data_IF_270361575257
#
_entry.id   IF_270361575257
#
_cell.length_a   1.000
_cell.length_b   1.000
_cell.length_c   1.000
_cell.angle_alpha   90.00
_cell.angle_beta   90.00
_cell.angle_gamma   90.00
#
_symmetry.space_group_name_H-M   'P 1'
#
loop_
_entity.id
_entity.type
_entity.pdbx_description
1 polymer ?
#
# COMPACT_ATOMS: atom_id res chain seq x y z
N UNK A 1 53.88 30.15 54.36
CA UNK A 1 54.29 29.68 53.57
C UNK A 1 52.51 28.81 53.69
N UNK A 2 51.59 29.31 52.71
CA UNK A 2 50.49 28.13 52.69
C UNK A 2 50.19 27.67 50.93
N UNK A 3 50.09 26.36 51.07
CA UNK A 3 49.84 25.52 50.08
C UNK A 3 48.58 25.38 49.46
N UNK A 4 48.13 25.33 48.70
CA UNK A 4 46.81 25.45 47.93
C UNK A 4 46.64 24.47 47.21
N UNK A 5 46.09 23.16 47.52
CA UNK A 5 45.44 22.09 47.04
C UNK A 5 44.29 22.07 46.22
N UNK A 6 44.49 21.67 44.96
CA UNK A 6 43.26 22.07 44.07
C UNK A 6 42.70 20.13 43.55
N UNK A 7 41.57 20.15 44.33
CA UNK A 7 40.87 18.97 44.20
C UNK A 7 39.91 18.79 42.37
N UNK A 8 40.43 17.92 41.78
CA UNK A 8 40.12 17.99 40.09
C UNK A 8 39.03 16.72 40.36
N UNK A 9 37.37 17.00 40.61
CA UNK A 9 36.31 15.75 40.26
C UNK A 9 36.02 15.51 39.46
N UNK A 10 36.95 14.38 39.00
CA UNK A 10 36.42 13.82 36.98
C UNK A 10 34.56 12.74 37.86
N UNK A 11 33.35 13.78 37.46
CA UNK A 11 32.24 13.22 36.52
C UNK A 11 32.59 12.19 35.73
N UNK A 12 32.04 11.03 36.35
CA UNK A 12 31.44 10.03 35.23
C UNK A 12 29.77 10.50 34.14
N UNK A 13 30.28 10.97 33.61
CA UNK A 13 28.61 10.67 32.67
C UNK A 13 28.18 9.50 32.22
N UNK A 14 27.16 8.66 32.78
CA UNK A 14 26.86 7.55 32.33
C UNK A 14 25.73 7.87 31.38
N UNK A 15 25.88 7.77 30.13
CA UNK A 15 24.70 7.92 28.82
C UNK A 15 23.33 6.72 29.11
N UNK A 16 22.71 7.24 29.64
CA UNK A 16 21.38 6.40 29.74
C UNK A 16 20.81 5.93 27.98
N UNK A 17 21.14 5.37 27.68
CA UNK A 17 20.77 4.20 26.50
C UNK A 17 18.85 4.21 26.42
N UNK A 18 18.45 5.14 25.90
CA UNK A 18 16.65 5.00 25.71
C UNK A 18 16.59 3.73 24.81
N UNK A 19 16.21 2.44 24.95
CA UNK A 19 15.21 1.50 24.34
C UNK A 19 14.35 1.60 23.80
N UNK A 20 14.26 2.76 22.48
CA UNK A 20 12.77 2.43 22.37
C UNK A 20 12.23 1.15 21.44
N UNK A 21 11.15 1.17 23.01
CA UNK A 21 9.67 0.47 22.78
C UNK A 21 9.54 0.13 21.84
N UNK A 22 9.36 -0.77 20.49
CA UNK A 22 8.87 -0.84 19.38
C UNK A 22 6.57 -0.37 19.86
N UNK A 23 6.85 0.15 19.24
CA UNK A 23 5.23 1.15 19.46
C UNK A 23 4.78 -0.35 18.75
N UNK A 24 3.68 -0.95 19.83
CA UNK A 24 2.23 -2.16 19.50
C UNK A 24 1.65 -1.47 18.45
N UNK A 25 1.99 -2.30 17.02
CA UNK A 25 1.34 -1.90 16.16
C UNK A 25 -0.29 -1.93 16.12
N UNK A 26 -0.35 -0.66 16.10
CA UNK A 26 -2.17 -0.63 15.93
C UNK A 26 -2.67 -1.79 15.14
N UNK A 27 -3.82 -2.53 15.87
CA UNK A 27 -4.61 -3.38 15.56
C UNK A 27 -5.51 -3.06 13.81
N UNK A 28 -3.93 -3.16 13.09
CA UNK A 28 -4.69 -2.98 12.03
C UNK A 28 -6.41 -3.50 11.28
N UNK A 29 -6.50 -4.70 11.16
CA UNK A 29 -7.82 -5.63 11.12
C UNK A 29 -8.27 -6.03 12.36
N UNK A 30 -9.53 -6.84 12.33
CA UNK A 30 -9.82 -8.23 13.52
C UNK A 30 -9.50 -9.34 12.72
N UNK A 31 -8.44 -10.03 12.67
CA UNK A 31 -8.27 -11.34 12.99
C UNK A 31 -9.41 -12.29 13.82
N UNK A 32 -9.81 -13.54 13.37
CA UNK A 32 -10.34 -14.07 13.45
C UNK A 32 -11.46 -13.55 14.13
N UNK A 33 -12.37 -13.87 13.17
CA UNK A 33 -13.85 -13.10 13.87
C UNK A 33 -14.79 -14.02 14.03
N UNK A 34 -15.54 -14.20 15.09
CA UNK A 34 -16.71 -15.16 15.29
C UNK A 34 -17.82 -14.71 14.32
N UNK A 35 -17.61 -15.94 13.65
CA UNK A 35 -18.24 -17.84 14.37
C UNK A 35 -16.83 -18.45 13.18
N UNK A 36 -16.13 -17.98 12.51
CA UNK A 36 -15.52 -18.11 11.82
C UNK A 36 -14.23 -19.25 12.53
N UNK A 37 -13.89 -19.98 11.85
CA UNK A 37 -12.51 -21.43 12.60
C UNK A 37 -11.89 -20.65 13.14
N UNK A 38 -10.98 -20.72 14.26
CA UNK A 38 -9.82 -20.09 14.65
C UNK A 38 -8.75 -20.10 13.61
N UNK A 39 -7.63 -19.36 13.43
CA UNK A 39 -6.62 -19.91 12.94
C UNK A 39 -5.41 -19.11 14.06
N UNK A 40 -4.02 -19.98 13.68
CA UNK A 40 -3.02 -19.95 14.58
C UNK A 40 -2.20 -18.80 13.71
N UNK A 41 -1.99 -18.82 12.68
CA UNK A 41 -1.17 -17.89 11.52
C UNK A 41 -2.25 -16.48 11.12
N UNK A 42 -1.63 -15.47 10.61
CA UNK A 42 -2.29 -14.26 9.77
C UNK A 42 -1.36 -13.77 9.11
N UNK A 43 -2.03 -13.28 8.18
CA UNK A 43 -1.43 -12.65 7.09
C UNK A 43 -0.61 -11.14 8.06
N UNK A 44 0.32 -10.83 7.51
CA UNK A 44 1.25 -9.59 8.03
C UNK A 44 0.44 -8.58 7.11
N UNK A 45 0.00 -7.49 7.67
CA UNK A 45 -0.28 -6.51 6.51
C UNK A 45 0.76 -6.02 5.79
N UNK A 46 0.40 -4.95 4.44
CA UNK A 46 0.89 -4.70 3.64
C UNK A 46 1.65 -3.37 4.37
N UNK A 47 2.92 -3.40 3.98
CA UNK A 47 3.71 -2.69 4.55
C UNK A 47 4.14 -2.52 5.99
N UNK A 48 3.64 -3.67 7.11
CA UNK A 48 4.47 -3.71 7.85
C UNK A 48 5.57 -4.40 8.27
N UNK A 49 6.22 -4.96 6.62
CA UNK A 49 7.45 -5.87 6.78
C UNK A 49 8.43 -4.86 5.80
N UNK A 50 9.54 -4.67 5.92
CA UNK A 50 10.51 -3.29 5.22
C UNK A 50 11.53 -3.90 4.34
N UNK A 51 11.59 -4.24 2.88
CA UNK A 51 12.46 -4.53 2.14
C UNK A 51 13.94 -4.14 2.61
N UNK A 52 15.10 -4.86 2.71
CA UNK A 52 16.49 -4.91 2.34
C UNK A 52 17.23 -5.18 2.11
N UNK A 53 18.45 -5.10 1.47
CA UNK A 53 19.31 -5.42 0.64
C UNK A 53 18.64 -5.39 -1.04
N UNK A 54 18.87 -7.13 -1.38
CA UNK A 54 18.70 -7.39 -2.74
C UNK A 54 17.46 -7.45 -3.25
N UNK A 55 16.44 -7.32 -2.37
CA UNK A 55 14.65 -7.17 -2.27
C UNK A 55 14.77 -6.22 -2.93
N UNK A 56 14.86 -4.73 -1.28
CA UNK A 56 14.90 -3.22 -1.67
C UNK A 56 15.04 -3.38 -3.41
N UNK A 57 16.37 -3.47 -3.62
CA UNK A 57 16.53 -3.10 -4.89
C UNK A 57 16.10 -3.06 -6.17
N UNK A 58 15.15 -4.62 -6.25
CA UNK A 58 14.00 -5.32 -6.92
C UNK A 58 13.45 -4.35 -7.21
N UNK A 59 12.62 -4.05 -5.86
CA UNK A 59 11.76 -2.71 -5.46
C UNK A 59 12.08 -1.30 -6.56
N UNK A 60 12.67 -0.92 -6.23
CA UNK A 60 13.78 0.08 -6.75
C UNK A 60 13.39 0.04 -7.85
N UNK A 61 13.28 -0.81 -9.14
CA UNK A 61 13.68 -1.19 -10.18
C UNK A 61 12.41 -0.91 -10.44
N UNK A 62 11.64 -1.70 -9.97
CA UNK A 62 10.15 -1.59 -10.68
C UNK A 62 9.49 -0.04 -10.53
N UNK A 63 9.99 0.38 -9.38
CA UNK A 63 9.33 2.09 -9.08
C UNK A 63 9.88 2.57 -10.44
N UNK A 64 11.38 2.58 -10.79
CA UNK A 64 12.23 3.49 -11.75
C UNK A 64 11.72 2.82 -13.06
N UNK A 65 11.26 1.37 -13.31
CA UNK A 65 11.33 0.92 -14.12
C UNK A 65 9.50 0.70 -14.66
N UNK A 66 9.15 -0.35 -15.30
CA UNK A 66 8.07 -0.66 -15.70
C UNK A 66 7.16 -0.37 -15.23
N UNK A 67 6.85 -0.55 -13.60
CA UNK A 67 5.66 -0.14 -12.66
C UNK A 67 5.23 1.01 -12.10
N UNK A 68 6.52 1.58 -12.55
CA UNK A 68 6.35 3.26 -12.06
C UNK A 68 5.61 3.91 -13.07
N UNK A 69 6.46 3.61 -14.34
CA UNK A 69 6.34 4.27 -15.66
C UNK A 69 5.26 3.59 -16.37
N UNK A 70 4.38 2.46 -16.23
CA UNK A 70 3.40 1.73 -16.77
C UNK A 70 2.47 2.79 -17.34
N UNK A 71 2.11 3.93 -16.93
CA UNK A 71 0.96 4.78 -17.25
C UNK A 71 1.23 5.49 -18.63
N UNK A 72 2.84 5.85 -18.92
CA UNK A 72 3.36 6.58 -19.57
C UNK A 72 3.68 5.73 -20.91
N UNK A 73 4.09 4.60 -20.71
CA UNK A 73 4.53 3.42 -21.65
C UNK A 73 3.26 2.72 -22.54
N UNK A 74 1.77 3.04 -21.59
CA UNK A 74 0.50 2.51 -22.05
C UNK A 74 -0.44 3.96 -22.14
N UNK A 75 -0.44 5.05 -22.39
CA UNK A 75 -1.42 6.06 -22.16
C UNK A 75 -2.29 5.68 -23.37
N UNK A 76 -3.46 5.02 -23.66
CA UNK A 76 -3.95 4.87 -24.22
C UNK A 76 -5.18 4.25 -23.60
N UNK A 77 -6.21 4.86 -24.15
CA UNK A 77 -7.61 4.56 -23.58
C UNK A 77 -7.61 3.12 -23.48
N UNK A 78 -7.16 2.28 -24.30
CA UNK A 78 -7.73 0.24 -24.10
C UNK A 78 -6.47 0.21 -23.08
N UNK A 79 -6.06 0.79 -22.43
CA UNK A 79 -4.60 0.40 -21.28
C UNK A 79 -4.90 1.60 -20.42
N UNK A 80 -3.75 2.09 -19.80
CA UNK A 80 -3.65 3.11 -18.63
C UNK A 80 -3.63 4.64 -18.68
N UNK A 81 -4.08 4.73 -19.82
CA UNK A 81 -4.45 6.12 -20.60
C UNK A 81 -5.60 6.84 -19.46
N UNK A 82 -5.88 7.91 -19.33
CA UNK A 82 -6.88 8.92 -18.91
C UNK A 82 -8.02 9.02 -19.07
N UNK A 83 -8.50 8.01 -20.56
CA UNK A 83 -9.72 7.64 -20.97
C UNK A 83 -9.89 6.48 -21.53
N UNK A 84 -9.41 5.51 -19.52
CA UNK A 84 -9.18 4.37 -19.59
C UNK A 84 -10.98 4.14 -19.45
N UNK A 85 -11.63 2.40 -19.44
CA UNK A 85 -13.07 2.97 -18.88
C UNK A 85 -13.02 2.20 -17.02
N UNK A 86 -11.75 1.86 -16.60
CA UNK A 86 -11.52 2.16 -15.36
C UNK A 86 -11.40 3.61 -14.49
N UNK A 87 -11.69 4.39 -15.45
CA UNK A 87 -11.57 5.65 -14.89
C UNK A 87 -12.75 6.57 -15.61
N UNK A 88 -13.46 5.70 -15.90
CA UNK A 88 -14.82 6.43 -16.75
C UNK A 88 -14.33 6.53 -18.09
N UNK A 89 -13.76 6.29 -18.53
CA UNK A 89 -14.01 6.69 -20.22
C UNK A 89 -14.42 5.30 -21.06
N UNK A 90 -14.12 5.16 -22.58
CA UNK A 90 -14.43 4.27 -23.28
C UNK A 90 -13.71 3.41 -23.80
N UNK A 91 -12.42 3.34 -22.76
CA UNK A 91 -11.67 2.28 -23.55
C UNK A 91 -12.04 0.32 -23.11
N UNK A 92 -10.82 -0.23 -22.76
CA UNK A 92 -11.00 -1.31 -22.73
C UNK A 92 -10.72 -1.89 -21.50
N UNK A 93 -12.03 -2.91 -20.97
CA UNK A 93 -12.81 -3.24 -19.87
C UNK A 93 -12.10 -4.20 -19.26
N UNK A 94 -11.12 -5.06 -20.15
CA UNK A 94 -10.21 -6.42 -19.65
C UNK A 94 -9.24 -5.92 -18.39
N UNK A 95 -8.28 -7.18 -18.08
CA UNK A 95 -8.14 -7.05 -16.77
C UNK A 95 -6.56 -6.20 -16.42
N UNK A 96 -5.98 -6.09 -18.07
CA UNK A 96 -4.99 -4.96 -17.86
C UNK A 96 -4.93 -3.82 -16.42
N UNK A 97 -6.09 -2.90 -16.39
CA UNK A 97 -5.94 -2.37 -15.32
C UNK A 97 -5.77 -2.76 -14.12
N UNK A 98 -7.14 -3.65 -14.09
CA UNK A 98 -6.89 -4.74 -12.37
C UNK A 98 -5.54 -5.33 -12.12
N UNK A 99 -4.74 -6.22 -13.18
CA UNK A 99 -3.37 -6.48 -12.75
C UNK A 99 -2.59 -4.85 -12.24
N UNK A 100 -2.51 -4.31 -13.41
CA UNK A 100 -1.74 -2.95 -12.91
C UNK A 100 -1.62 -2.17 -11.28
N UNK A 101 -2.76 -1.83 -11.37
CA UNK A 101 -4.06 -1.16 -9.75
C UNK A 101 -2.99 -2.63 -8.56
N UNK A 102 -3.80 -3.82 -9.31
CA UNK A 102 -3.19 -4.87 -8.07
C UNK A 102 -1.30 -4.64 -7.66
N UNK A 103 -0.77 -4.64 -8.77
CA UNK A 103 0.86 -4.47 -8.57
C UNK A 103 1.35 -3.60 -7.75
N UNK A 104 0.81 -2.26 -8.17
CA UNK A 104 0.99 -0.60 -8.00
C UNK A 104 0.69 -0.38 -6.53
N UNK A 105 -0.14 -0.99 -5.82
CA UNK A 105 -0.77 -1.04 -4.71
C UNK A 105 0.14 -1.94 -3.71
N UNK A 106 0.72 -2.73 -3.99
CA UNK A 106 1.59 -4.01 -3.39
C UNK A 106 2.91 -3.10 -3.46
N UNK A 107 3.54 -2.71 -4.60
CA UNK A 107 4.79 -1.93 -4.75
C UNK A 107 5.05 -0.42 -3.94
N UNK A 108 3.92 0.25 -4.01
CA UNK A 108 3.66 1.59 -3.92
C UNK A 108 3.80 1.75 -2.06
N UNK A 109 2.86 0.48 -1.31
CA UNK A 109 2.58 0.93 0.08
C UNK A 109 3.79 0.07 0.83
N UNK A 110 4.58 -0.95 0.03
CA UNK A 110 5.81 -1.91 0.40
C UNK A 110 6.97 -0.40 0.55
N UNK A 111 7.09 0.46 -0.06
CA UNK A 111 8.01 0.99 -0.65
C UNK A 111 8.11 2.43 0.43
N UNK A 112 6.80 2.69 1.04
CA UNK A 112 6.09 3.84 1.40
C UNK A 112 6.13 4.91 -0.03
N UNK A 113 6.14 4.95 -0.60
CA UNK A 113 6.44 5.77 -2.28
C UNK A 113 5.63 6.61 -2.34
N UNK A 114 5.83 8.15 -2.28
CA UNK A 114 4.59 8.72 -2.19
C UNK A 114 4.04 9.31 -3.33
N UNK A 115 4.67 9.62 -4.68
CA UNK A 115 4.18 9.32 -6.01
C UNK A 115 3.69 7.95 -6.69
N UNK A 116 4.32 6.81 -6.16
CA UNK A 116 3.39 5.69 -6.82
C UNK A 116 2.13 5.43 -6.12
N UNK A 117 2.13 5.88 -4.83
CA UNK A 117 0.43 5.82 -3.83
C UNK A 117 -0.26 6.69 -4.55
N UNK A 118 0.16 8.13 -5.02
CA UNK A 118 -0.70 9.22 -5.19
C UNK A 118 -1.36 8.59 -7.12
N UNK A 119 -0.06 7.83 -7.45
CA UNK A 119 -1.00 6.88 -8.63
C UNK A 119 -1.63 5.89 -8.05
N UNK A 120 -1.39 5.02 -7.46
CA UNK A 120 -2.59 4.55 -6.62
C UNK A 120 -3.98 4.71 -6.39
N UNK A 121 -3.85 5.70 -5.57
CA UNK A 121 -4.78 5.93 -5.28
C UNK A 121 -5.99 6.59 -6.44
N UNK A 122 -5.35 7.32 -7.68
CA UNK A 122 -6.27 7.92 -8.82
C UNK A 122 -6.90 6.64 -9.12
N UNK A 123 -6.46 5.39 -8.98
CA UNK A 123 -7.30 4.68 -9.82
C UNK A 123 -8.41 3.72 -8.48
N UNK A 124 -7.92 3.64 -7.58
CA UNK A 124 -9.04 3.12 -6.10
C UNK A 124 -10.16 3.76 -6.01
N UNK A 125 -9.27 5.30 -5.57
CA UNK A 125 -10.74 6.37 -5.34
C UNK A 125 -11.61 6.54 -6.23
N UNK A 126 -10.92 6.54 -7.60
CA UNK A 126 -12.37 6.41 -8.61
C UNK A 126 -13.25 4.83 -8.64
N UNK A 127 -12.61 4.01 -8.23
CA UNK A 127 -13.42 2.74 -8.27
C UNK A 127 -14.47 3.06 -7.33
N UNK A 128 -13.85 3.77 -5.88
CA UNK A 128 -14.98 3.12 -4.52
C UNK A 128 -16.32 4.67 -4.62
N UNK A 129 -15.90 5.39 -5.54
CA UNK A 129 -16.33 6.71 -5.72
C UNK A 129 -17.58 6.18 -6.65
N UNK A 130 -17.09 5.10 -7.65
CA UNK A 130 -17.94 5.17 -8.71
C UNK A 130 -19.23 3.37 -8.72
N UNK A 131 -19.41 2.36 -7.98
CA UNK A 131 -19.70 2.24 -7.66
C UNK A 131 -20.98 2.03 -7.67
N UNK A 132 -21.70 0.85 -8.41
CA UNK A 132 -23.18 0.89 -8.91
C UNK A 132 -23.89 1.00 -8.39
N UNK A 133 -25.47 0.90 -8.57
CA UNK A 133 -26.40 0.76 -7.49
C UNK A 133 -26.41 -1.00 -6.87
N UNK A 134 -26.50 -1.33 -8.09
CA UNK A 134 -26.40 -3.03 -7.50
C UNK A 134 -25.37 -3.54 -7.12
N UNK A 135 -24.10 -2.76 -6.12
CA UNK A 135 -23.49 -3.21 -5.79
C UNK A 135 -21.81 -3.18 -6.85
N UNK A 136 -22.19 -3.52 -7.92
CA UNK A 136 -20.84 -3.77 -8.82
C UNK A 136 -19.92 -2.55 -8.92
N UNK A 137 -18.93 -2.87 -9.24
CA UNK A 137 -17.65 -1.98 -9.13
C UNK A 137 -17.12 -1.97 -11.04
N UNK A 138 -16.29 -1.48 -11.37
CA UNK A 138 -15.86 -1.09 -12.44
C UNK A 138 -16.64 -1.01 -13.81
N UNK A 139 -16.06 -0.93 -14.85
CA UNK A 139 -16.41 -1.19 -16.08
C UNK A 139 -18.19 -1.37 -16.05
N UNK A 140 -19.00 -0.34 -16.30
CA UNK A 140 -20.49 -1.49 -16.55
C UNK A 140 -20.28 -2.41 -17.85
N UNK A 141 -19.87 -1.65 -18.57
CA UNK A 141 -20.31 -3.05 -20.14
C UNK A 141 -19.41 -4.35 -19.65
N UNK A 142 -18.47 -4.07 -18.65
CA UNK A 142 -18.17 -5.87 -18.27
C UNK A 142 -19.06 -6.78 -17.93
N UNK A 143 -19.18 -7.63 -18.37
CA UNK A 143 -20.21 -8.85 -17.96
C UNK A 143 -19.25 -10.17 -17.12
N UNK A 144 -17.91 -10.20 -17.16
CA UNK A 144 -17.42 -11.20 -16.92
C UNK A 144 -17.28 -10.73 -15.79
N UNK A 145 -17.18 -11.63 -14.51
CA UNK A 145 -16.13 -11.10 -13.20
C UNK A 145 -14.94 -11.45 -13.18
N UNK A 146 -14.03 -11.58 -13.93
CA UNK A 146 -12.55 -11.83 -13.75
C UNK A 146 -11.77 -10.86 -13.63
N UNK A 147 -12.51 -9.92 -14.42
CA UNK A 147 -11.37 -8.26 -14.43
C UNK A 147 -11.59 -7.77 -13.10
N UNK A 148 -12.29 -8.51 -12.25
CA UNK A 148 -12.92 -7.31 -10.86
C UNK A 148 -12.09 -8.29 -9.81
N UNK A 149 -11.61 -9.37 -10.11
CA UNK A 149 -11.18 -10.26 -9.34
C UNK A 149 -9.86 -9.93 -8.77
N UNK A 150 -8.95 -9.63 -9.70
CA UNK A 150 -7.52 -9.10 -9.35
C UNK A 150 -7.56 -7.75 -8.52
N UNK A 151 -8.58 -6.32 -9.72
CA UNK A 151 -9.16 -5.12 -8.40
C UNK A 151 -9.11 -5.17 -7.04
N UNK A 152 -10.48 -5.86 -6.84
CA UNK A 152 -10.43 -6.56 -5.13
C UNK A 152 -9.37 -7.36 -4.41
N UNK A 153 -8.59 -8.07 -5.20
CA UNK A 153 -7.16 -8.06 -4.24
C UNK A 153 -6.44 -6.57 -3.95
N UNK A 154 -6.38 -5.49 -5.38
CA UNK A 154 -5.92 -4.66 -4.69
C UNK A 154 -6.73 -3.76 -3.81
N UNK A 155 -7.84 -3.65 -3.91
CA UNK A 155 -8.37 -2.99 -3.20
C UNK A 155 -8.39 -3.52 -1.31
N UNK A 156 -8.45 -4.64 -1.33
CA UNK A 156 -7.60 -5.34 0.09
C UNK A 156 -6.70 -4.99 0.83
N UNK A 157 -5.38 -5.12 -0.49
CA UNK A 157 -4.33 -4.77 0.35
C UNK A 157 -3.96 -3.28 0.23
N UNK A 158 -5.04 -2.29 -0.05
CA UNK A 158 -5.05 -0.84 -0.15
C UNK A 158 -5.73 -0.60 1.25
N UNK A 159 -6.95 -1.15 1.84
CA UNK A 159 -7.70 -1.43 3.35
C UNK A 159 -6.10 -1.65 4.17
N UNK A 160 -5.41 -2.84 3.72
CA UNK A 160 -4.45 -3.27 5.06
C UNK A 160 -3.76 -2.40 5.04
N UNK A 161 -3.00 -1.14 3.96
CA UNK A 161 -1.81 -0.57 4.17
C UNK A 161 -2.49 1.12 4.23
N UNK A 162 -3.76 1.02 4.69
CA UNK A 162 -4.24 2.34 4.45
C UNK A 162 -5.25 2.92 5.79
N UNK A 163 -6.35 1.05 5.93
CA UNK A 163 -7.32 1.49 6.67
C UNK A 163 -8.08 2.43 6.42
N UNK A 164 -8.28 2.61 5.16
CA UNK A 164 -9.20 3.46 4.42
C UNK A 164 -10.52 2.81 4.42
N UNK A 165 -11.58 3.25 4.99
CA UNK A 165 -12.68 2.87 5.84
C UNK A 165 -14.07 2.82 4.73
N UNK A 166 -13.37 3.16 3.51
CA UNK A 166 -14.38 3.57 2.49
C UNK A 166 -14.21 2.01 1.97
N UNK A 167 -13.19 1.21 2.44
CA UNK A 167 -13.14 -0.15 1.28
C UNK A 167 -13.96 -0.98 1.77
N UNK A 168 -15.10 -0.71 3.00
CA UNK A 168 -15.38 -2.22 3.61
C UNK A 168 -17.09 -2.00 2.95
N UNK A 169 -17.92 -1.02 2.86
CA UNK A 169 -19.42 -0.80 2.56
C UNK A 169 -19.06 -0.69 1.38
N UNK A 170 -18.19 -0.34 0.70
CA UNK A 170 -18.54 -0.28 -0.80
C UNK A 170 -18.46 -1.93 -1.98
#
# INVERSE_FOLDING_TARGET
MRITSILIASGILLGATTASAQQTPSKIYDFNKAPLKQDVYVQLPLGSIKAKGWLLKQLELQRDGFTGHAEELYPEKENLGAKSDWLGGDGSSWEKVPYYVKGLVALAYTLDDVSLKAKAKKWIDYTLDHQQESGLFGPPKMNDWWPRMPFMYAAQSYYEATNDKRVIPF
#
